data_IF_308954609704
#
_entry.id   IF_308954609704
#
_cell.length_a   1.000
_cell.length_b   1.000
_cell.length_c   1.000
_cell.angle_alpha   90.00
_cell.angle_beta   90.00
_cell.angle_gamma   90.00
#
_symmetry.space_group_name_H-M   'P 1'
#
loop_
_entity.id
_entity.type
_entity.pdbx_description
1 polymer ?
#
# COMPACT_ATOMS: atom_id res chain seq x y z
N UNK A 1 -45.91 15.80 52.50
CA UNK A 1 -45.12 14.90 52.66
C UNK A 1 -45.48 14.08 50.96
N UNK A 2 -44.79 14.66 49.76
CA UNK A 2 -43.40 14.45 49.31
C UNK A 2 -42.78 13.97 49.74
N UNK A 3 -41.76 13.14 48.62
CA UNK A 3 -41.52 11.67 48.32
C UNK A 3 -39.92 11.06 48.01
N UNK A 4 -39.92 10.13 47.96
CA UNK A 4 -38.45 9.08 47.13
C UNK A 4 -39.10 8.03 46.54
N UNK A 5 -38.35 8.41 45.29
CA UNK A 5 -37.44 7.89 44.51
C UNK A 5 -37.19 6.79 44.43
N UNK A 6 -36.58 5.56 43.54
CA UNK A 6 -36.41 6.31 42.19
C UNK A 6 -36.12 4.87 41.21
N UNK A 7 -37.13 5.21 39.80
CA UNK A 7 -36.75 4.81 38.66
C UNK A 7 -35.40 4.96 38.51
N UNK A 8 -34.91 4.05 38.01
CA UNK A 8 -33.71 3.88 36.72
C UNK A 8 -33.22 2.63 36.29
N UNK A 9 -34.46 2.36 35.42
CA UNK A 9 -34.03 1.12 33.71
C UNK A 9 -32.90 1.10 33.93
N UNK A 10 -32.18 -0.08 33.51
CA UNK A 10 -31.01 -0.19 33.05
C UNK A 10 -31.05 0.03 31.14
N UNK A 11 -30.79 1.63 30.75
CA UNK A 11 -31.03 1.74 29.56
C UNK A 11 -29.67 1.52 29.40
N UNK A 12 -29.55 0.34 28.67
CA UNK A 12 -29.23 0.62 27.16
C UNK A 12 -28.08 1.16 27.01
N UNK A 13 -26.53 1.23 27.31
CA UNK A 13 -25.54 1.95 26.99
C UNK A 13 -25.06 0.99 25.55
N UNK A 14 -26.09 1.21 24.45
CA UNK A 14 -25.87 1.20 23.56
C UNK A 14 -25.16 2.19 22.80
N UNK A 15 -23.56 2.37 23.38
CA UNK A 15 -22.77 2.53 22.64
C UNK A 15 -22.56 2.28 21.08
N UNK A 16 -23.55 2.85 19.91
CA UNK A 16 -23.31 2.69 18.96
C UNK A 16 -21.72 3.11 18.21
N UNK A 17 -20.91 2.23 18.79
CA UNK A 17 -19.45 2.53 17.84
C UNK A 17 -20.06 2.88 16.25
N UNK A 18 -19.32 3.60 16.07
CA UNK A 18 -19.83 3.85 14.31
C UNK A 18 -18.99 2.24 13.81
N UNK A 19 -20.73 2.19 13.37
CA UNK A 19 -20.41 0.09 12.38
C UNK A 19 -19.17 1.00 12.16
N UNK A 20 -18.19 0.01 12.20
CA UNK A 20 -17.51 0.08 10.79
C UNK A 20 -17.56 -0.22 9.37
N UNK A 21 -18.10 0.10 8.69
CA UNK A 21 -18.22 0.04 7.15
C UNK A 21 -17.64 -1.08 7.12
N UNK A 22 -18.25 -2.60 6.71
CA UNK A 22 -17.40 -3.72 6.37
C UNK A 22 -17.14 -3.75 5.03
N UNK A 23 -15.96 -3.73 4.46
CA UNK A 23 -15.28 -3.92 3.22
C UNK A 23 -16.17 -4.51 2.20
N UNK A 24 -16.45 -4.55 1.42
CA UNK A 24 -17.52 -5.00 0.40
C UNK A 24 -16.96 -5.71 -0.52
N UNK A 25 -16.61 -6.85 -0.68
CA UNK A 25 -16.13 -7.43 -2.33
C UNK A 25 -16.40 -7.08 -3.52
N UNK A 26 -16.02 -5.99 -3.97
CA UNK A 26 -16.15 -5.83 -5.63
C UNK A 26 -16.04 -6.52 -6.28
N UNK A 27 -16.69 -6.68 -7.07
CA UNK A 27 -16.45 -7.63 -8.13
C UNK A 27 -16.87 -6.75 -9.99
N UNK A 28 -15.59 -7.24 -10.58
CA UNK A 28 -15.45 -6.26 -11.58
C UNK A 28 -16.77 -6.33 -12.55
N UNK A 29 -16.86 -5.26 -12.70
CA UNK A 29 -17.65 -5.19 -13.92
C UNK A 29 -17.79 -4.20 -15.28
N UNK A 30 -18.59 -4.74 -16.32
CA UNK A 30 -18.56 -3.70 -18.09
C UNK A 30 -18.66 -1.84 -16.91
N UNK A 31 -18.02 -1.36 -16.95
CA UNK A 31 -17.79 0.30 -16.65
C UNK A 31 -18.32 1.02 -18.11
N UNK A 32 -18.34 0.35 -19.20
CA UNK A 32 -18.64 1.45 -20.23
C UNK A 32 -19.85 2.67 -20.29
N UNK A 33 -19.89 3.48 -20.78
CA UNK A 33 -21.21 4.75 -20.38
C UNK A 33 -21.87 4.92 -18.85
N UNK A 34 -21.00 4.13 -17.59
CA UNK A 34 -21.49 4.20 -16.25
C UNK A 34 -21.82 5.50 -15.53
N UNK A 35 -20.41 6.22 -15.42
CA UNK A 35 -20.53 7.42 -15.20
C UNK A 35 -20.55 8.64 -15.85
N UNK A 36 -20.11 8.39 -17.02
CA UNK A 36 -19.73 9.95 -17.89
C UNK A 36 -20.43 9.24 -19.16
N UNK A 37 -21.51 9.87 -19.52
CA UNK A 37 -22.50 9.47 -20.63
C UNK A 37 -22.07 10.21 -22.23
N UNK A 38 -22.42 9.68 -23.34
CA UNK A 38 -21.80 10.24 -24.56
C UNK A 38 -21.91 11.68 -24.68
N UNK A 39 -23.07 12.34 -23.87
CA UNK A 39 -23.20 13.99 -23.87
C UNK A 39 -21.95 14.50 -22.95
N UNK A 40 -22.35 14.01 -22.11
CA UNK A 40 -21.33 14.81 -20.97
C UNK A 40 -19.64 14.39 -21.47
N UNK A 41 -19.03 13.30 -22.36
CA UNK A 41 -17.58 13.58 -23.12
C UNK A 41 -17.30 14.31 -24.06
N UNK A 42 -18.79 15.19 -24.96
CA UNK A 42 -18.94 15.53 -26.00
C UNK A 42 -18.99 16.99 -25.64
N UNK A 43 -19.69 17.30 -24.21
CA UNK A 43 -20.16 18.80 -23.64
C UNK A 43 -18.05 19.15 -22.85
N UNK A 44 -17.75 17.89 -22.39
CA UNK A 44 -16.30 18.30 -21.84
C UNK A 44 -15.19 18.95 -23.16
N UNK A 45 -15.39 18.05 -24.28
CA UNK A 45 -14.27 18.36 -25.73
C UNK A 45 -15.28 19.40 -26.44
N UNK A 46 -16.32 19.98 -25.99
CA UNK A 46 -16.21 21.20 -26.86
C UNK A 46 -14.78 22.62 -26.29
N UNK A 47 -14.17 22.46 -25.34
CA UNK A 47 -13.63 22.95 -25.39
C UNK A 47 -12.29 22.47 -24.61
N UNK A 48 -11.12 23.22 -24.81
CA UNK A 48 -10.21 23.38 -24.46
C UNK A 48 -9.48 24.37 -22.89
N UNK A 49 -10.22 24.96 -22.57
CA UNK A 49 -9.87 25.68 -21.29
C UNK A 49 -10.22 24.75 -20.17
N UNK A 50 -9.05 24.93 -18.94
CA UNK A 50 -9.05 23.71 -17.93
C UNK A 50 -10.19 24.30 -17.30
N UNK A 51 -10.80 25.54 -17.00
CA UNK A 51 -11.55 26.54 -16.10
C UNK A 51 -12.67 25.22 -16.49
N UNK A 52 -12.84 25.52 -18.03
CA UNK A 52 -14.59 25.62 -18.31
C UNK A 52 -14.83 23.65 -18.49
N UNK A 53 -13.32 22.73 -18.67
CA UNK A 53 -13.40 21.68 -18.27
C UNK A 53 -13.79 21.22 -16.75
N UNK A 54 -13.43 21.80 -15.59
CA UNK A 54 -13.51 21.66 -14.19
C UNK A 54 -14.57 22.39 -14.05
N UNK A 55 -15.23 23.67 -14.52
CA UNK A 55 -16.96 23.48 -14.14
C UNK A 55 -18.10 22.19 -14.81
N UNK A 56 -17.67 22.64 -16.05
CA UNK A 56 -18.69 21.24 -16.74
C UNK A 56 -18.76 19.89 -15.72
N UNK A 57 -17.13 18.91 -15.08
CA UNK A 57 -17.08 18.23 -14.18
C UNK A 57 -18.07 18.51 -13.27
N UNK A 58 -17.96 19.37 -12.32
CA UNK A 58 -18.44 20.58 -11.03
C UNK A 58 -20.31 20.51 -11.27
N UNK A 59 -20.61 20.79 -12.44
CA UNK A 59 -21.96 20.32 -12.93
C UNK A 59 -22.45 19.45 -12.98
N UNK A 60 -21.98 17.79 -13.61
CA UNK A 60 -21.83 16.88 -13.73
C UNK A 60 -21.74 15.85 -12.96
N UNK A 61 -21.05 16.36 -11.81
CA UNK A 61 -20.76 15.60 -10.03
C UNK A 61 -21.29 16.42 -9.51
N UNK A 62 -22.07 17.41 -9.68
CA UNK A 62 -22.65 18.25 -8.32
C UNK A 62 -21.84 18.39 -7.21
N UNK A 63 -20.54 19.03 -7.84
CA UNK A 63 -19.69 19.52 -7.14
C UNK A 63 -19.70 21.04 -6.72
N UNK A 64 -20.41 21.80 -6.49
CA UNK A 64 -20.77 23.50 -6.53
C UNK A 64 -19.90 24.21 -5.69
N UNK A 65 -19.80 23.47 -4.65
CA UNK A 65 -18.69 23.93 -3.65
C UNK A 65 -16.93 23.60 -3.61
N UNK A 66 -16.52 23.10 -4.73
CA UNK A 66 -15.44 22.94 -5.58
C UNK A 66 -14.27 24.17 -4.79
N UNK A 67 -14.68 25.68 -4.42
CA UNK A 67 -13.84 26.27 -4.56
C UNK A 67 -13.31 26.83 -2.87
N UNK A 68 -15.01 26.16 -2.13
CA UNK A 68 -14.70 26.48 -0.60
C UNK A 68 -14.28 25.09 0.01
N UNK A 69 -14.78 23.66 -0.42
CA UNK A 69 -14.33 22.39 0.37
C UNK A 69 -13.16 22.02 -0.50
N UNK A 70 -12.12 21.96 0.15
CA UNK A 70 -10.63 21.30 -0.43
C UNK A 70 -11.00 20.11 -0.83
N UNK A 71 -11.46 18.96 -0.04
CA UNK A 71 -12.03 17.90 -0.46
C UNK A 71 -12.52 17.70 -1.81
N UNK A 72 -13.87 18.66 -2.20
CA UNK A 72 -14.33 18.63 -3.44
C UNK A 72 -13.59 18.73 -4.11
N UNK A 73 -12.66 19.85 -3.95
CA UNK A 73 -11.48 20.86 -5.09
C UNK A 73 -9.84 18.90 -5.54
N UNK A 74 -10.31 18.16 -3.86
CA UNK A 74 -9.06 17.13 -4.87
C UNK A 74 -10.00 16.14 -5.88
N UNK A 75 -11.31 15.54 -5.34
CA UNK A 75 -11.51 14.62 -6.32
C UNK A 75 -11.85 16.17 -7.92
N UNK A 76 -12.19 16.68 -7.60
CA UNK A 76 -12.47 17.41 -9.10
C UNK A 76 -11.17 17.77 -10.06
N UNK A 77 -9.82 17.39 -8.81
CA UNK A 77 -8.75 17.72 -9.67
C UNK A 77 -8.06 16.09 -10.39
N UNK A 78 -8.66 14.89 -9.49
CA UNK A 78 -8.30 13.83 -9.69
C UNK A 78 -8.91 13.68 -10.86
N UNK A 79 -10.47 14.23 -11.39
CA UNK A 79 -11.07 14.11 -12.60
C UNK A 79 -10.62 14.40 -13.80
N UNK A 80 -10.08 15.77 -13.26
CA UNK A 80 -9.25 16.10 -14.81
C UNK A 80 -8.33 16.04 -14.91
N UNK A 81 -7.80 15.35 -14.13
CA UNK A 81 -6.29 15.14 -14.65
C UNK A 81 -6.54 13.26 -15.74
N UNK A 82 -7.53 12.69 -14.91
CA UNK A 82 -7.46 11.72 -15.56
C UNK A 82 -8.24 12.26 -16.68
N UNK A 83 -9.26 13.01 -17.42
CA UNK A 83 -9.41 13.29 -18.52
C UNK A 83 -8.38 13.89 -19.63
N UNK A 84 -7.21 14.71 -18.70
CA UNK A 84 -6.16 14.98 -19.72
C UNK A 84 -5.46 14.34 -20.33
N UNK A 85 -5.37 13.00 -19.34
CA UNK A 85 -4.26 12.13 -19.95
C UNK A 85 -5.12 11.01 -21.01
N UNK A 86 -6.04 11.18 -20.81
CA UNK A 86 -6.77 10.31 -21.95
C UNK A 86 -6.99 11.21 -23.50
N UNK A 87 -7.29 12.16 -23.41
CA UNK A 87 -6.79 13.25 -24.31
C UNK A 87 -5.32 13.23 -24.80
N UNK A 88 -4.52 12.86 -23.68
CA UNK A 88 -2.99 12.67 -24.07
C UNK A 88 -2.70 11.49 -25.01
N UNK A 89 -3.30 10.68 -24.87
CA UNK A 89 -3.15 9.38 -25.00
C UNK A 89 -4.21 9.17 -26.34
N UNK A 90 -5.14 9.98 -26.78
CA UNK A 90 -5.97 10.26 -27.92
C UNK A 90 -7.09 9.06 -27.43
N UNK A 91 -7.44 8.74 -26.32
CA UNK A 91 -8.47 7.45 -26.13
C UNK A 91 -9.64 7.95 -26.83
N UNK A 92 -10.81 6.70 -27.23
CA UNK A 92 -11.79 6.98 -28.07
C UNK A 92 -12.72 7.65 -26.83
N UNK A 93 -14.15 7.91 -27.39
CA UNK A 93 -15.21 8.20 -26.46
C UNK A 93 -15.57 7.11 -25.12
N UNK A 94 -15.76 5.81 -25.70
CA UNK A 94 -15.88 4.91 -24.61
C UNK A 94 -14.92 4.66 -24.31
N UNK A 95 -13.56 4.60 -24.48
CA UNK A 95 -12.03 4.33 -23.60
C UNK A 95 -11.72 5.15 -22.62
N UNK A 96 -12.13 6.62 -22.80
CA UNK A 96 -12.51 7.83 -22.02
C UNK A 96 -13.60 7.72 -20.53
N UNK A 97 -14.48 7.25 -21.12
CA UNK A 97 -15.91 6.82 -20.29
C UNK A 97 -15.25 5.62 -19.53
N UNK A 98 -14.72 4.82 -19.93
CA UNK A 98 -14.40 3.20 -19.19
C UNK A 98 -13.26 3.43 -17.67
N UNK A 99 -12.12 4.59 -18.81
CA UNK A 99 -10.74 4.51 -18.06
C UNK A 99 -11.57 5.85 -16.60
N UNK A 100 -12.43 6.70 -17.22
CA UNK A 100 -12.52 7.39 -16.16
C UNK A 100 -13.98 6.52 -14.70
N UNK A 101 -14.51 5.67 -15.49
CA UNK A 101 -15.42 5.33 -14.41
C UNK A 101 -14.40 4.25 -13.65
N UNK A 102 -13.11 3.60 -14.28
CA UNK A 102 -12.26 2.75 -13.61
C UNK A 102 -11.73 3.34 -12.07
N UNK A 103 -11.20 5.10 -12.46
CA UNK A 103 -10.51 5.48 -11.66
C UNK A 103 -11.39 5.94 -9.90
N UNK A 104 -12.93 6.29 -11.20
CA UNK A 104 -14.02 6.51 -9.89
C UNK A 104 -13.97 5.67 -9.01
N UNK A 105 -14.01 4.56 -9.39
CA UNK A 105 -14.43 2.98 -8.57
C UNK A 105 -13.28 2.76 -7.82
N UNK A 106 -12.31 3.06 -8.42
CA UNK A 106 -11.07 2.58 -7.21
C UNK A 106 -10.84 3.51 -6.21
N UNK A 107 -11.58 5.23 -6.72
CA UNK A 107 -11.42 5.81 -5.63
C UNK A 107 -12.33 5.84 -4.24
N UNK A 108 -13.88 5.37 -5.08
CA UNK A 108 -14.60 4.94 -3.83
C UNK A 108 -14.04 3.60 -2.92
N UNK A 109 -13.27 2.57 -3.55
CA UNK A 109 -13.34 1.31 -2.87
C UNK A 109 -11.76 2.14 -1.64
N UNK A 110 -11.06 3.37 -1.77
CA UNK A 110 -9.88 3.90 -0.74
C UNK A 110 -10.82 4.31 -0.15
N UNK A 111 -12.29 5.07 0.08
CA UNK A 111 -12.40 5.95 1.06
C UNK A 111 -13.94 5.41 1.45
N UNK A 112 -14.08 3.66 1.35
CA UNK A 112 -14.98 2.97 1.88
C UNK A 112 -14.39 2.76 3.40
N UNK A 113 -13.43 2.23 3.41
CA UNK A 113 -12.86 1.99 5.03
C UNK A 113 -11.91 3.03 5.34
N UNK A 114 -11.77 3.10 6.65
CA UNK A 114 -10.48 4.01 7.35
C UNK A 114 -9.37 3.33 7.30
N UNK A 115 -9.40 2.05 7.16
CA UNK A 115 -8.26 0.99 7.83
C UNK A 115 -7.04 0.74 6.32
N UNK A 116 -6.24 0.62 5.92
CA UNK A 116 -5.62 0.62 4.96
C UNK A 116 -6.11 -0.82 4.23
N UNK A 117 -6.23 -0.18 3.11
CA UNK A 117 -6.78 -1.27 1.87
C UNK A 117 -6.48 -1.55 1.03
N UNK A 118 -4.67 -0.94 0.57
CA UNK A 118 -3.97 -0.54 -0.30
C UNK A 118 -3.98 -1.72 -1.68
N UNK A 119 -4.02 -3.52 -0.96
CA UNK A 119 -3.72 -4.41 -1.71
C UNK A 119 -5.30 -4.77 -1.98
N UNK A 120 -6.29 -4.46 -1.82
CA UNK A 120 -7.37 -4.42 -2.16
C UNK A 120 -8.20 -4.03 -2.92
N UNK A 121 -7.14 -2.39 -3.02
CA UNK A 121 -7.66 -1.57 -4.13
C UNK A 121 -6.83 -1.97 -5.32
N UNK A 122 -5.66 -2.19 -5.21
CA UNK A 122 -5.25 -2.38 -6.40
C UNK A 122 -5.24 -3.92 -6.79
N UNK A 123 -5.67 -5.01 -6.57
CA UNK A 123 -5.85 -6.48 -6.80
C UNK A 123 -7.33 -5.40 -7.04
N UNK A 124 -8.48 -4.99 -7.09
CA UNK A 124 -9.49 -4.58 -7.72
C UNK A 124 -8.95 -3.83 -8.97
N UNK A 125 -8.42 -2.92 -9.18
CA UNK A 125 -8.36 -2.31 -10.35
C UNK A 125 -7.09 -3.01 -11.34
N UNK A 126 -6.17 -3.93 -10.93
CA UNK A 126 -6.30 -4.99 -11.45
C UNK A 126 -7.28 -5.88 -12.44
N UNK A 127 -8.50 -6.53 -11.38
CA UNK A 127 -9.17 -6.90 -11.72
C UNK A 127 -10.43 -6.27 -12.93
N UNK A 128 -10.22 -5.12 -12.59
CA UNK A 128 -11.62 -3.75 -13.99
C UNK A 128 -10.77 -3.39 -15.00
N UNK A 129 -8.86 -3.45 -15.19
CA UNK A 129 -8.43 -3.53 -15.75
C UNK A 129 -8.25 -4.96 -16.92
N UNK A 130 -8.22 -6.11 -16.62
CA UNK A 130 -8.02 -7.29 -17.07
C UNK A 130 -10.21 -7.26 -17.90
N UNK A 131 -10.70 -7.05 -16.93
CA UNK A 131 -11.96 -7.09 -17.68
C UNK A 131 -12.47 -6.17 -19.40
N UNK A 132 -12.09 -4.93 -18.79
CA UNK A 132 -11.57 -4.33 -20.21
C UNK A 132 -10.63 -4.36 -21.37
N UNK A 133 -9.89 -5.51 -20.89
CA UNK A 133 -8.92 -5.89 -21.79
C UNK A 133 -8.93 -7.29 -22.76
N UNK A 134 -9.88 -7.99 -21.99
CA UNK A 134 -9.97 -9.21 -22.63
C UNK A 134 -11.16 -9.53 -22.86
N UNK A 135 -11.66 -10.43 -24.23
CA UNK A 135 -12.71 -10.63 -25.29
C UNK A 135 -13.15 -11.86 -24.38
N UNK A 136 -13.85 -11.62 -23.06
CA UNK A 136 -14.90 -12.64 -23.04
C UNK A 136 -16.59 -12.57 -22.47
N UNK A 137 -17.48 -12.51 -23.72
CA UNK A 137 -18.42 -12.02 -23.59
C UNK A 137 -19.28 -12.77 -22.65
N UNK A 138 -20.34 -12.67 -21.68
CA UNK A 138 -20.24 -11.14 -21.20
C UNK A 138 -20.17 -11.08 -20.25
N UNK A 139 -18.88 -11.01 -20.05
CA UNK A 139 -18.29 -10.79 -18.26
C UNK A 139 -17.21 -9.71 -18.69
N UNK A 140 -16.44 -9.34 -20.17
CA UNK A 140 -15.86 -8.79 -20.40
C UNK A 140 -16.07 -7.98 -22.04
N UNK A 141 -15.02 -7.45 -21.89
CA UNK A 141 -14.87 -6.27 -23.26
C UNK A 141 -13.69 -5.87 -23.87
N UNK A 142 -13.21 -6.15 -24.63
CA UNK A 142 -11.91 -5.82 -25.29
C UNK A 142 -11.97 -4.16 -25.70
N UNK A 143 -11.88 -3.70 -25.09
CA UNK A 143 -11.66 -2.07 -24.93
C UNK A 143 -10.15 -1.13 -25.41
N UNK A 144 -9.36 -1.69 -24.45
CA UNK A 144 -7.85 -1.70 -24.42
C UNK A 144 -6.83 -2.58 -25.47
N UNK A 145 -6.19 -1.69 -26.22
CA UNK A 145 -4.69 -2.51 -26.15
C UNK A 145 -4.02 -2.95 -24.80
N UNK A 146 -3.21 -3.92 -25.48
CA UNK A 146 -2.07 -4.21 -24.30
C UNK A 146 -1.08 -3.02 -24.08
N UNK A 147 -0.84 -2.21 -24.90
CA UNK A 147 0.11 -1.02 -25.48
C UNK A 147 -1.00 0.00 -24.56
N UNK A 148 -2.03 0.35 -24.20
CA UNK A 148 -3.04 1.18 -23.73
C UNK A 148 -2.63 0.75 -22.19
N UNK A 149 -3.17 -0.55 -21.71
CA UNK A 149 -3.34 -1.21 -20.64
C UNK A 149 -1.95 -1.17 -19.79
N UNK A 150 -0.65 -0.86 -20.61
CA UNK A 150 0.81 -0.53 -20.15
C UNK A 150 0.70 0.64 -19.30
N UNK A 151 0.11 1.71 -20.29
CA UNK A 151 0.07 3.36 -20.17
C UNK A 151 -0.87 3.05 -18.96
N UNK A 152 -2.10 2.67 -18.72
CA UNK A 152 -3.14 3.32 -17.90
C UNK A 152 -2.75 2.72 -16.51
N UNK A 153 -1.68 1.57 -16.47
CA UNK A 153 -1.17 1.34 -15.16
C UNK A 153 0.16 1.73 -14.69
N UNK A 154 0.84 2.70 -15.45
CA UNK A 154 1.98 3.28 -15.02
C UNK A 154 1.25 4.44 -14.66
N UNK A 155 0.21 5.03 -14.97
CA UNK A 155 -0.34 6.43 -14.89
C UNK A 155 -0.97 6.28 -13.83
N UNK A 156 -1.86 5.37 -13.48
CA UNK A 156 -2.47 5.11 -12.23
C UNK A 156 -1.69 4.78 -10.78
N UNK A 157 -0.68 4.01 -11.42
CA UNK A 157 0.68 4.00 -10.41
C UNK A 157 1.45 4.93 -9.25
N UNK A 158 1.40 5.50 -10.58
CA UNK A 158 2.29 6.76 -10.40
C UNK A 158 2.14 8.01 -9.87
N UNK A 159 0.74 8.25 -10.71
CA UNK A 159 -0.46 9.47 -10.20
C UNK A 159 -1.55 9.09 -8.51
N UNK A 160 -2.67 7.55 -8.68
CA UNK A 160 -3.26 7.96 -8.15
C UNK A 160 -2.67 6.87 -6.71
N UNK A 161 -2.02 6.11 -7.18
CA UNK A 161 -1.30 5.01 -6.20
C UNK A 161 -0.55 5.61 -5.32
N UNK A 162 0.01 6.21 -6.08
CA UNK A 162 1.85 7.07 -4.89
C UNK A 162 1.16 7.88 -4.02
N UNK A 163 -0.17 8.46 -4.24
CA UNK A 163 -0.58 9.61 -3.45
C UNK A 163 -1.84 8.95 -2.55
N UNK A 164 -2.15 7.55 -2.73
CA UNK A 164 -2.86 6.36 -1.98
C UNK A 164 -3.13 7.13 -0.19
N UNK A 165 -2.27 7.49 0.26
CA UNK A 165 -2.40 7.73 1.76
C UNK A 165 -3.11 9.28 2.16
N UNK A 166 -2.75 10.30 1.13
CA UNK A 166 -3.15 11.37 1.01
C UNK A 166 -4.83 11.25 0.69
N UNK A 167 -5.31 10.69 0.02
CA UNK A 167 -6.69 10.45 -0.28
C UNK A 167 -7.12 10.08 0.96
N UNK A 168 -6.66 8.84 2.08
CA UNK A 168 -6.87 8.21 2.95
C UNK A 168 -7.37 9.26 3.69
N UNK A 169 -6.12 10.07 4.22
CA UNK A 169 -6.40 10.74 4.80
C UNK A 169 -6.88 11.92 4.92
N UNK A 170 -7.59 12.56 3.62
CA UNK A 170 -8.52 13.80 3.14
C UNK A 170 -10.18 13.17 3.26
N UNK A 171 -10.01 11.63 2.74
CA UNK A 171 -11.60 10.99 2.67
C UNK A 171 -11.97 10.53 4.04
N UNK A 172 -11.36 10.23 4.79
CA UNK A 172 -11.69 8.81 5.85
C UNK A 172 -11.60 9.70 7.56
N UNK A 173 -12.61 8.88 8.09
CA UNK A 173 -12.35 9.63 9.64
C UNK A 173 -10.80 8.75 10.11
N UNK A 174 -10.20 9.83 11.11
CA UNK A 174 -9.69 9.42 11.89
C UNK A 174 -10.01 8.60 12.58
N UNK A 175 -9.38 6.82 13.01
CA UNK A 175 -9.76 6.46 14.17
C UNK A 175 -8.88 6.36 15.12
N UNK A 176 -9.40 7.23 16.31
CA UNK A 176 -8.40 6.49 17.50
C UNK A 176 -8.65 5.68 18.18
N UNK A 177 -7.85 4.66 19.22
CA UNK A 177 -7.79 3.44 19.52
C UNK A 177 -7.58 3.40 21.15
N UNK A 178 -8.25 3.90 21.85
CA UNK A 178 -7.69 3.96 23.31
C UNK A 178 -8.44 2.55 23.82
N UNK A 179 -6.69 2.23 24.42
CA UNK A 179 -6.92 1.17 24.94
C UNK A 179 -6.59 0.72 26.31
N UNK A 180 -7.68 0.77 27.29
CA UNK A 180 -7.67 0.40 28.84
C UNK A 180 -7.57 -1.08 29.12
N UNK A 181 -6.10 -1.43 29.53
CA UNK A 181 -6.09 -2.24 29.81
C UNK A 181 -6.20 -3.18 31.53
N UNK A 182 -7.04 -3.66 31.54
CA UNK A 182 -7.49 -3.95 32.89
C UNK A 182 -6.44 -5.54 33.47
N UNK A 183 -5.89 -5.38 34.13
CA UNK A 183 -4.95 -6.62 34.87
C UNK A 183 -5.66 -7.24 35.62
N UNK A 184 -6.45 -8.78 35.43
CA UNK A 184 -7.16 -9.10 36.60
C UNK A 184 -5.66 -10.09 37.50
N UNK A 185 -5.97 -9.37 38.78
CA UNK A 185 -4.85 -9.82 40.09
C UNK A 185 -3.63 -9.21 40.20
N UNK A 186 -3.69 -7.77 40.00
CA UNK A 186 -3.16 -6.72 40.41
C UNK A 186 -4.15 -5.96 40.93
N UNK A 187 -3.56 -5.48 42.62
CA UNK A 187 -4.50 -4.47 43.51
C UNK A 187 -4.78 -3.36 42.47
N UNK A 188 -6.10 -2.87 41.73
CA UNK A 188 -5.90 -1.27 41.38
C UNK A 188 -5.31 -0.34 42.49
N UNK A 189 -4.27 0.22 41.53
CA UNK A 189 -3.91 1.89 42.59
C UNK A 189 -5.13 2.33 42.80
N UNK A 190 -5.24 2.47 44.13
CA UNK A 190 -6.43 3.31 44.70
C UNK A 190 -5.83 5.04 44.29
N UNK A 191 -6.69 5.79 43.70
CA UNK A 191 -6.80 6.63 43.54
C UNK A 191 -6.66 7.71 44.81
N UNK A 192 -5.30 7.38 45.23
CA UNK A 192 -4.56 8.52 45.69
C UNK A 192 -5.09 9.98 45.42
N UNK A 193 -5.99 10.92 45.31
CA UNK A 193 -5.67 12.26 45.05
C UNK A 193 -4.63 12.72 45.55
N UNK A 194 -3.73 13.77 44.60
CA UNK A 194 -2.69 14.51 44.73
C UNK A 194 -0.98 13.53 44.96
N UNK A 195 -0.77 13.67 44.33
CA UNK A 195 0.83 13.73 43.36
C UNK A 195 0.72 13.90 42.01
N UNK A 196 0.28 15.05 41.68
CA UNK A 196 0.62 15.61 40.22
C UNK A 196 1.98 15.57 39.85
N UNK A 197 2.76 14.50 38.92
CA UNK A 197 3.75 14.01 38.71
C UNK A 197 3.82 14.61 37.05
N UNK A 198 3.87 15.14 36.79
CA UNK A 198 4.18 16.03 34.95
C UNK A 198 5.10 14.79 34.49
N UNK A 199 5.02 13.61 33.67
CA UNK A 199 5.46 13.21 33.02
C UNK A 199 4.92 13.69 31.93
N UNK A 200 5.89 14.46 31.22
CA UNK A 200 6.05 15.09 29.58
C UNK A 200 6.20 14.34 29.00
N UNK A 201 5.23 13.61 28.34
CA UNK A 201 5.03 13.14 27.52
C UNK A 201 5.84 13.01 26.44
N UNK A 202 7.09 12.83 25.73
CA UNK A 202 7.64 13.60 24.34
C UNK A 202 7.28 13.88 23.18
N UNK A 203 6.02 13.54 22.80
CA UNK A 203 5.15 13.52 21.74
C UNK A 203 4.66 14.78 21.73
N UNK A 204 5.14 15.66 21.15
CA UNK A 204 4.17 17.20 20.25
C UNK A 204 3.69 16.88 19.07
N UNK A 205 2.20 17.37 19.57
CA UNK A 205 0.79 17.13 18.56
C UNK A 205 1.48 18.91 18.16
N UNK A 206 1.73 18.59 16.63
CA UNK A 206 1.76 19.77 15.36
C UNK A 206 2.06 21.45 15.75
N UNK A 207 2.94 21.52 14.65
CA UNK A 207 3.11 22.91 14.02
C UNK A 207 3.97 23.05 13.09
N UNK A 208 3.51 23.86 11.83
CA UNK A 208 4.16 23.79 10.10
C UNK A 208 5.57 24.15 10.20
N UNK A 209 6.27 23.49 9.57
CA UNK A 209 7.80 23.13 8.77
C UNK A 209 8.87 24.52 8.98
N UNK A 210 9.16 24.55 10.11
CA UNK A 210 10.47 25.92 9.88
C UNK A 210 11.85 24.76 9.64
N UNK A 211 12.18 24.65 9.02
CA UNK A 211 13.25 24.74 8.53
C UNK A 211 14.54 25.27 9.46
N UNK A 212 15.33 24.35 10.19
CA UNK A 212 15.97 24.49 11.33
C UNK A 212 16.92 23.22 11.76
N UNK A 213 17.56 22.14 10.77
CA UNK A 213 18.70 21.57 11.50
C UNK A 213 19.16 22.16 12.68
N UNK A 214 18.97 21.71 13.96
CA UNK A 214 19.90 21.77 14.84
C UNK A 214 19.85 20.21 15.21
N UNK A 215 21.12 19.70 15.37
CA UNK A 215 22.19 18.80 15.47
C UNK A 215 21.90 18.85 17.05
N UNK A 216 21.46 17.74 17.66
CA UNK A 216 21.27 17.60 19.22
C UNK A 216 22.75 16.69 18.64
N UNK A 217 23.62 17.15 19.26
CA UNK A 217 24.86 16.22 19.89
C UNK A 217 24.93 16.25 21.35
N UNK A 218 24.04 14.74 21.57
CA UNK A 218 24.66 13.57 22.42
C UNK A 218 25.52 13.00 22.31
N UNK A 219 26.61 13.62 22.44
CA UNK A 219 27.79 12.83 22.42
C UNK A 219 27.74 11.07 23.19
N UNK A 220 26.48 11.02 24.33
CA UNK A 220 26.72 9.49 24.63
C UNK A 220 25.71 8.59 23.87
N UNK A 221 25.07 8.89 22.64
CA UNK A 221 23.92 8.77 21.42
C UNK A 221 25.19 8.29 20.68
N UNK A 222 26.00 9.09 20.27
CA UNK A 222 26.95 8.75 18.70
C UNK A 222 27.76 8.19 19.81
N UNK A 223 28.27 7.84 20.89
CA UNK A 223 29.38 6.68 21.41
C UNK A 223 28.59 5.53 21.23
N UNK A 224 27.59 5.45 21.93
CA UNK A 224 26.44 3.95 22.19
C UNK A 224 26.25 3.50 20.87
N UNK A 225 26.14 4.42 19.72
CA UNK A 225 25.79 3.79 18.56
C UNK A 225 27.35 3.76 17.25
N UNK A 226 28.47 4.29 17.77
CA UNK A 226 29.73 3.29 17.48
C UNK A 226 30.31 2.01 18.28
N UNK A 227 29.81 2.27 19.67
CA UNK A 227 30.17 0.92 19.92
C UNK A 227 29.11 -0.18 20.00
N UNK A 228 27.74 -0.32 19.06
CA UNK A 228 27.34 -0.98 18.92
C UNK A 228 27.49 -1.69 17.10
N UNK A 229 28.46 -0.53 16.75
CA UNK A 229 28.97 -0.67 15.03
C UNK A 229 29.86 -1.71 15.03
N UNK A 230 31.12 -1.43 16.11
CA UNK A 230 31.63 -2.30 16.23
C UNK A 230 31.79 -3.58 16.94
N UNK A 231 30.66 -3.65 18.28
CA UNK A 231 29.97 -5.20 18.05
C UNK A 231 29.45 -6.07 16.98
N UNK A 232 28.59 -5.28 16.16
CA UNK A 232 28.28 -6.10 15.17
C UNK A 232 29.18 -6.22 14.35
N UNK A 233 30.61 -5.45 13.70
CA UNK A 233 31.62 -5.90 13.12
C UNK A 233 32.23 -6.81 13.74
N UNK A 234 32.92 -7.41 14.64
CA UNK A 234 33.08 -8.04 15.68
C UNK A 234 32.32 -9.16 14.88
N UNK A 235 31.42 -9.61 15.03
CA UNK A 235 30.32 -10.57 15.42
C UNK A 235 30.42 -10.99 13.52
N UNK A 236 30.33 -10.14 12.63
CA UNK A 236 30.42 -10.48 11.67
C UNK A 236 31.18 -10.95 11.13
N UNK A 237 32.88 -10.71 11.66
CA UNK A 237 34.37 -11.22 11.19
C UNK A 237 34.04 -12.49 11.54
N UNK A 238 33.61 -12.72 12.74
CA UNK A 238 34.10 -13.87 13.18
C UNK A 238 32.95 -15.18 12.53
N UNK A 239 31.96 -14.78 12.43
CA UNK A 239 30.89 -15.68 11.23
C UNK A 239 31.77 -15.49 10.19
N UNK A 240 32.28 -15.12 9.35
CA UNK A 240 33.00 -14.66 8.41
C UNK A 240 33.59 -15.42 8.52
N UNK A 241 34.64 -15.58 9.35
CA UNK A 241 35.89 -16.74 9.48
C UNK A 241 35.51 -18.45 9.82
N UNK A 242 34.16 -18.40 10.84
CA UNK A 242 34.02 -19.67 10.95
C UNK A 242 33.16 -20.31 9.73
N UNK A 243 32.67 -19.19 8.66
CA UNK A 243 32.13 -20.02 7.46
C UNK A 243 33.47 -19.68 6.62
N UNK A 244 34.29 -19.24 6.28
CA UNK A 244 35.52 -19.65 5.25
C UNK A 244 36.24 -21.22 5.96
N UNK A 245 36.67 -21.30 7.46
CA UNK A 245 36.59 -22.58 7.68
C UNK A 245 36.05 -23.97 7.29
N UNK A 246 34.77 -23.53 7.27
CA UNK A 246 33.99 -24.93 7.16
C UNK A 246 33.45 -25.00 5.35
N UNK A 247 34.02 -23.88 5.00
CA UNK A 247 33.81 -23.92 3.43
C UNK A 247 35.49 -24.75 2.99
N UNK A 248 36.25 -24.57 3.33
CA UNK A 248 37.94 -24.90 3.88
C UNK A 248 37.84 -26.16 3.93
N UNK A 249 37.20 -27.28 5.12
CA UNK A 249 37.15 -28.10 5.20
C UNK A 249 36.25 -29.15 4.47
N UNK A 250 35.39 -28.12 3.23
CA UNK A 250 34.45 -29.40 2.92
C UNK A 250 34.93 -29.14 1.86
N UNK A 251 36.01 -28.21 1.06
CA UNK A 251 36.73 -27.94 -0.13
C UNK A 251 38.09 -29.62 0.14
N UNK A 252 38.35 -29.20 1.18
CA UNK A 252 39.69 -30.14 1.59
C UNK A 252 39.05 -31.73 1.19
N UNK A 253 37.72 -31.97 2.08
CA UNK A 253 36.97 -33.40 1.80
C UNK A 253 37.00 -33.80 0.38
N UNK A 254 36.19 -33.08 -0.26
CA UNK A 254 36.09 -33.32 -1.58
C UNK A 254 37.23 -32.89 -2.02
N UNK A 255 38.63 -32.62 -1.95
CA UNK A 255 39.84 -32.89 -2.90
C UNK A 255 40.19 -34.17 -2.47
N UNK A 256 40.13 -34.31 -1.08
CA UNK A 256 40.57 -35.73 -0.99
C UNK A 256 39.88 -37.35 -1.52
N UNK A 257 38.65 -36.88 -1.53
CA UNK A 257 37.16 -37.78 -2.23
C UNK A 257 38.04 -37.82 -3.55
N UNK A 258 38.04 -36.95 -4.46
CA UNK A 258 38.57 -36.80 -5.60
C UNK A 258 39.49 -37.58 -5.76
N UNK A 259 40.50 -37.39 -4.75
CA UNK A 259 42.15 -37.96 -4.79
C UNK A 259 42.04 -39.29 -4.63
N UNK A 260 41.00 -40.04 -3.91
CA UNK A 260 41.02 -41.63 -3.36
C UNK A 260 40.55 -41.79 -4.83
N UNK A 261 39.55 -41.41 -5.58
CA UNK A 261 39.07 -41.62 -7.10
C UNK A 261 39.91 -42.23 -8.21
N UNK A 262 40.92 -40.87 -7.83
CA UNK A 262 41.98 -40.91 -9.07
C UNK A 262 43.22 -41.48 -8.76
N UNK A 263 43.70 -42.09 -7.29
CA UNK A 263 44.79 -42.86 -6.81
C UNK A 263 44.63 -44.53 -8.01
N UNK A 264 43.47 -44.90 -8.15
CA UNK A 264 43.14 -46.00 -8.69
C UNK A 264 43.04 -45.97 -10.02
N UNK A 265 43.33 -44.94 -10.73
CA UNK A 265 43.66 -44.61 -12.24
C UNK A 265 44.86 -44.39 -12.43
N UNK A 266 45.46 -43.41 -11.63
CA UNK A 266 47.13 -43.25 -11.78
C UNK A 266 47.99 -44.24 -11.51
N UNK A 267 47.50 -45.16 -10.51
CA UNK A 267 48.75 -46.04 -9.90
C UNK A 267 48.39 -47.30 -10.58
N UNK A 268 47.92 -47.52 -11.59
CA UNK A 268 47.41 -48.77 -12.32
C UNK A 268 49.02 -49.35 -12.99
N UNK A 269 49.87 -50.67 -12.63
CA UNK A 269 50.94 -50.85 -13.68
C UNK A 269 50.49 -51.23 -14.44
N UNK A 270 51.25 -50.74 -15.76
CA UNK A 270 50.75 -51.49 -17.45
C UNK A 270 50.42 -52.75 -17.21
N UNK A 271 49.61 -53.35 -18.11
CA UNK A 271 49.70 -54.91 -18.30
C UNK A 271 49.63 -54.53 -19.80
N UNK A 272 51.10 -55.11 -19.93
CA UNK A 272 50.98 -55.84 -21.32
C UNK A 272 50.37 -56.67 -21.87
N UNK A 273 49.97 -57.36 -23.21
CA UNK A 273 49.78 -59.05 -23.79
C UNK A 273 48.73 -59.88 -23.42
N UNK A 274 47.92 -60.24 -24.49
CA UNK A 274 48.03 -60.63 -25.49
C UNK A 274 47.05 -61.67 -26.00
N UNK A 275 46.73 -62.08 -27.36
CA UNK A 275 46.44 -63.22 -28.18
C UNK A 275 44.35 -63.39 -27.79
N UNK A 276 44.01 -63.86 -28.05
CA UNK A 276 43.13 -64.22 -29.67
C UNK A 276 42.21 -65.19 -29.32
N UNK A 277 41.14 -64.88 -30.49
CA UNK A 277 40.81 -65.57 -31.97
C UNK A 277 39.44 -65.64 -32.18
N UNK A 278 39.19 -65.38 -33.74
CA UNK A 278 38.27 -65.16 -34.60
C UNK A 278 37.66 -66.87 -33.92
N UNK A 279 36.00 -66.50 -34.92
CA UNK A 279 35.21 -67.26 -34.47
C UNK A 279 34.19 -68.13 -33.32
#
# INVERSE_FOLDING_TARGET
MIPTEGTSSLSSFSEQFPLAVKPKRHKAKILVWSDLTVDAIDRLNESLNPEYIKNVLADIFYLDNWKENSKAGIVLDLYYHTLQFARDKNFSKEKTSTFFSIIKEIFQVCIETPFGNLDHTFLYFKDLLHCHSVNHPPYSIELFTPSEVRKISEYTVNTFFRHFKMYKYAFTAQIRLDINLSYEGMPTPSQSEEDTIEIKSPFPETEEPSELEKEVQDEDVAKAKEDLRNLVMSILTEEAKKIEGKVEDQVHAAVEVLNSKIDPYINAPGKQEGKGKKK
#
